data_IF_942024888989
#
_entry.id   IF_942024888989
#
_cell.length_a   1.000
_cell.length_b   1.000
_cell.length_c   1.000
_cell.angle_alpha   90.00
_cell.angle_beta   90.00
_cell.angle_gamma   90.00
#
_symmetry.space_group_name_H-M   'P 1'
#
loop_
_entity.id
_entity.type
_entity.pdbx_description
1 polymer ?
#
# COMPACT_ATOMS: atom_id res chain seq x y z
N UNK A 1 8.14 27.41 24.86
CA UNK A 1 7.34 26.41 24.54
C UNK A 1 8.20 25.47 24.05
N UNK A 2 8.55 24.76 24.47
CA UNK A 2 10.14 23.95 24.07
C UNK A 2 9.32 22.68 22.83
N UNK A 3 9.90 23.18 21.39
CA UNK A 3 9.72 21.90 20.37
C UNK A 3 10.78 20.59 20.89
N UNK A 4 10.39 19.80 22.08
CA UNK A 4 11.44 18.94 21.84
C UNK A 4 11.53 17.84 20.49
N UNK A 5 12.96 17.72 19.95
CA UNK A 5 13.14 17.16 18.90
C UNK A 5 12.58 15.44 18.79
N UNK A 6 12.02 15.41 17.77
CA UNK A 6 11.78 13.69 17.12
C UNK A 6 13.07 13.02 16.96
N UNK A 7 13.16 12.73 17.95
CA UNK A 7 14.60 11.87 18.08
C UNK A 7 14.01 10.89 16.71
N UNK A 8 14.43 9.83 16.13
CA UNK A 8 14.12 9.01 14.94
C UNK A 8 15.38 8.39 15.70
N UNK A 9 15.18 7.51 16.70
CA UNK A 9 15.84 6.42 17.51
C UNK A 9 15.14 5.11 17.47
N UNK A 10 15.07 4.64 16.02
CA UNK A 10 14.69 2.82 16.01
C UNK A 10 15.62 2.19 16.19
N UNK A 11 16.56 1.47 16.45
CA UNK A 11 17.24 0.25 16.25
C UNK A 11 16.49 -0.57 16.03
N UNK A 12 15.89 -0.71 14.96
CA UNK A 12 15.46 -1.69 14.09
C UNK A 12 16.34 -2.90 14.20
N UNK A 13 15.44 -3.91 14.59
CA UNK A 13 16.12 -5.65 14.28
C UNK A 13 15.81 -5.40 12.74
N UNK A 14 17.23 -5.89 12.42
CA UNK A 14 17.66 -5.46 10.82
C UNK A 14 16.85 -6.94 10.72
N UNK A 15 17.49 -8.16 11.37
CA UNK A 15 16.31 -9.57 11.39
C UNK A 15 14.97 -9.31 10.72
N UNK A 16 13.95 -8.62 11.81
CA UNK A 16 12.64 -8.14 10.79
C UNK A 16 12.24 -7.29 9.63
N UNK A 17 13.27 -6.68 9.39
CA UNK A 17 13.88 -5.80 8.18
C UNK A 17 13.52 -7.02 7.25
N UNK A 18 14.58 -7.54 7.02
CA UNK A 18 14.95 -8.47 6.18
C UNK A 18 14.13 -9.69 5.86
N UNK A 19 13.55 -10.28 7.06
CA UNK A 19 12.50 -11.13 6.71
C UNK A 19 11.11 -10.35 5.88
N UNK A 20 10.78 -9.65 7.05
CA UNK A 20 9.65 -8.50 5.70
C UNK A 20 9.90 -8.39 4.75
N UNK A 21 10.85 -7.48 4.03
CA UNK A 21 11.52 -7.68 2.84
C UNK A 21 11.69 -8.51 1.61
N UNK A 22 11.96 -9.94 2.55
CA UNK A 22 11.70 -11.63 1.80
C UNK A 22 10.16 -11.35 1.19
N UNK A 23 9.11 -11.06 2.48
CA UNK A 23 7.86 -11.54 2.62
C UNK A 23 6.92 -10.37 1.13
N UNK A 24 7.91 -9.06 1.31
CA UNK A 24 6.73 -7.74 0.65
C UNK A 24 7.31 -8.63 -0.67
N UNK A 25 8.38 -9.35 -1.35
CA UNK A 25 9.31 -9.58 -2.71
C UNK A 25 8.43 -10.15 -3.40
N UNK A 26 8.12 -11.12 -2.66
CA UNK A 26 6.90 -12.84 -3.29
C UNK A 26 5.37 -12.33 -3.37
N UNK A 27 5.11 -10.96 -2.71
CA UNK A 27 3.89 -10.25 -2.76
C UNK A 27 3.98 -9.03 -3.70
N UNK A 28 5.25 -8.29 -4.27
CA UNK A 28 5.21 -7.23 -4.70
C UNK A 28 4.22 -7.02 -6.48
N UNK A 29 3.69 -6.02 -6.66
CA UNK A 29 2.83 -5.94 -7.32
C UNK A 29 4.14 -5.49 -9.19
N UNK A 30 5.31 -4.90 -8.48
CA UNK A 30 6.48 -5.26 -9.62
C UNK A 30 7.09 -5.83 -10.14
N UNK A 31 7.10 -7.13 -9.03
CA UNK A 31 8.05 -8.19 -9.54
C UNK A 31 7.11 -9.60 -9.79
N UNK A 32 7.22 -9.79 -10.98
CA UNK A 32 7.02 -11.65 -11.18
C UNK A 32 7.17 -12.70 -10.28
N UNK A 33 6.54 -12.57 -9.07
CA UNK A 33 6.22 -13.85 -7.92
C UNK A 33 5.65 -14.61 -8.92
N UNK A 34 6.20 -15.92 -8.72
CA UNK A 34 5.54 -17.57 -9.36
C UNK A 34 4.71 -17.71 -8.08
N UNK A 35 4.30 -17.35 -7.24
CA UNK A 35 3.65 -17.97 -5.52
C UNK A 35 2.09 -17.62 -6.06
N UNK A 36 1.35 -19.29 -6.80
CA UNK A 36 0.37 -19.18 -7.16
C UNK A 36 -0.56 -19.09 -5.69
N UNK A 37 -0.10 -18.92 -4.62
CA UNK A 37 -0.65 -18.68 -3.49
C UNK A 37 -1.20 -17.35 -3.18
N UNK A 38 -0.59 -15.94 -3.52
CA UNK A 38 -1.22 -14.72 -3.32
C UNK A 38 -1.94 -14.47 -3.84
N UNK A 39 -3.14 -14.26 -3.77
CA UNK A 39 -4.52 -13.68 -4.34
C UNK A 39 -4.44 -12.24 -4.93
N UNK A 40 -3.78 -11.59 -4.13
CA UNK A 40 -3.65 -10.23 -4.24
C UNK A 40 -2.40 -9.55 -3.90
N UNK A 41 -2.12 -8.47 -4.74
CA UNK A 41 -0.71 -7.96 -4.45
C UNK A 41 -0.35 -6.92 -3.53
N UNK A 42 0.72 -6.67 -3.21
CA UNK A 42 0.72 -5.06 -2.55
C UNK A 42 2.20 -4.68 -3.22
N UNK A 43 1.80 -3.23 -3.07
CA UNK A 43 2.53 -1.90 -3.64
C UNK A 43 2.97 -1.28 -2.21
N UNK A 44 3.75 -0.55 -2.27
CA UNK A 44 4.61 0.23 -1.68
C UNK A 44 4.60 2.11 -1.72
N UNK A 45 4.62 3.00 -2.21
CA UNK A 45 4.94 4.13 -2.11
C UNK A 45 6.70 4.34 -2.08
N UNK A 46 7.25 5.24 -2.92
CA UNK A 46 8.84 5.21 -2.79
C UNK A 46 8.76 6.10 -1.77
N UNK A 47 7.80 6.81 -1.18
CA UNK A 47 8.47 8.11 0.33
C UNK A 47 8.18 7.29 1.18
N UNK A 48 7.41 5.90 0.98
CA UNK A 48 7.40 5.24 2.42
C UNK A 48 8.71 4.15 2.67
N UNK A 49 9.47 4.50 3.87
CA UNK A 49 10.35 3.72 4.40
C UNK A 49 9.66 2.29 4.42
N UNK A 50 10.38 1.24 3.85
CA UNK A 50 9.79 -0.07 4.10
C UNK A 50 9.83 -0.73 5.41
N UNK A 51 10.82 -0.35 5.81
CA UNK A 51 10.97 -1.06 7.18
C UNK A 51 10.40 -0.26 8.04
N UNK A 52 9.29 0.79 7.82
CA UNK A 52 8.90 1.22 9.23
C UNK A 52 7.63 0.54 9.79
N UNK A 53 7.83 0.75 11.01
CA UNK A 53 6.85 -0.74 11.77
C UNK A 53 5.26 -0.34 11.53
N UNK A 54 5.11 0.91 11.14
CA UNK A 54 3.64 1.58 10.68
C UNK A 54 3.24 0.00 9.20
N UNK A 55 4.32 0.47 8.16
CA UNK A 55 4.29 -0.32 6.75
C UNK A 55 3.96 -1.59 7.18
N UNK A 56 5.33 -2.79 8.19
CA UNK A 56 5.09 -3.74 8.66
C UNK A 56 3.71 -4.02 9.09
N UNK A 57 3.47 -3.58 10.00
CA UNK A 57 2.09 -3.64 10.21
C UNK A 57 0.69 -3.88 9.43
N UNK A 58 0.82 -2.55 8.58
CA UNK A 58 0.19 -2.87 7.58
C UNK A 58 -0.05 -3.54 6.60
N UNK A 59 1.23 -4.02 6.05
CA UNK A 59 1.46 -5.55 5.41
C UNK A 59 0.65 -6.46 6.22
N UNK A 60 0.99 -6.94 7.57
CA UNK A 60 0.12 -7.66 8.17
C UNK A 60 -1.10 -7.95 8.43
N UNK A 61 -1.74 -6.62 8.65
CA UNK A 61 -3.11 -6.98 9.02
C UNK A 61 -3.86 -7.26 7.38
N UNK A 62 -3.39 -6.25 6.27
CA UNK A 62 -3.56 -6.53 4.96
C UNK A 62 -4.06 -7.51 4.07
N UNK A 63 -2.61 -7.91 4.65
CA UNK A 63 -2.82 -9.42 4.62
C UNK A 63 -2.93 -10.64 5.15
N UNK A 64 -4.35 -10.66 6.01
CA UNK A 64 -4.64 -11.25 6.85
C UNK A 64 -5.55 -12.24 6.26
N UNK A 65 -5.70 -13.22 6.47
CA UNK A 65 -6.48 -14.33 5.76
C UNK A 65 -7.89 -14.33 5.93
N UNK A 66 -8.90 -13.73 6.62
CA UNK A 66 -10.02 -12.83 6.75
C UNK A 66 -10.44 -11.79 5.98
N UNK A 67 -9.13 -10.99 5.61
CA UNK A 67 -9.24 -10.04 4.59
C UNK A 67 -9.71 -10.52 3.43
N UNK A 68 -8.27 -11.26 2.96
CA UNK A 68 -8.27 -11.93 1.44
C UNK A 68 -9.77 -12.97 1.42
N UNK A 69 -10.18 -13.63 1.89
CA UNK A 69 -11.06 -14.59 2.00
C UNK A 69 -12.67 -13.70 1.83
N UNK A 70 -12.54 -12.37 2.28
CA UNK A 70 -13.59 -11.75 1.94
C UNK A 70 -13.34 -11.21 0.31
N UNK A 71 -12.31 -10.88 0.10
CA UNK A 71 -11.86 -10.06 -1.68
C UNK A 71 -12.03 -10.90 -2.60
N UNK A 72 -11.79 -12.28 -1.94
CA UNK A 72 -12.37 -13.41 -2.93
C UNK A 72 -13.54 -13.59 -2.83
N UNK A 73 -13.87 -13.75 -1.91
CA UNK A 73 -15.80 -13.96 -1.19
C UNK A 73 -16.67 -12.42 -2.18
N UNK A 74 -16.30 -11.92 -2.03
CA UNK A 74 -17.12 -10.21 -3.19
C UNK A 74 -16.87 -10.45 -4.71
N UNK A 75 -15.92 -11.23 -4.54
CA UNK A 75 -15.10 -10.97 -6.54
C UNK A 75 -16.18 -12.31 -6.85
N UNK A 76 -16.42 -13.51 -5.95
CA UNK A 76 -17.22 -14.53 -6.61
C UNK A 76 -18.51 -14.31 -6.48
N UNK A 77 -18.91 -13.31 -5.46
CA UNK A 77 -20.39 -12.87 -5.95
C UNK A 77 -20.93 -12.03 -6.55
N UNK A 78 -19.93 -11.26 -7.05
CA UNK A 78 -20.06 -10.36 -8.34
C UNK A 78 -18.32 -10.60 -8.96
N UNK A 79 -18.94 -11.65 -10.34
CA UNK A 79 -17.93 -11.49 -11.31
C UNK A 79 -17.67 -10.11 -12.13
N UNK A 80 -18.24 -9.09 -12.38
CA UNK A 80 -17.76 -8.00 -13.32
C UNK A 80 -16.83 -6.98 -12.29
N UNK A 81 -17.11 -7.37 -10.92
CA UNK A 81 -15.71 -6.38 -10.36
C UNK A 81 -14.59 -6.91 -10.37
N UNK A 82 -14.00 -5.41 -11.20
CA UNK A 82 -12.78 -5.82 -11.59
C UNK A 82 -11.42 -5.94 -10.53
N UNK A 83 -11.41 -5.18 -9.77
CA UNK A 83 -10.45 -5.02 -8.90
C UNK A 83 -10.94 -4.65 -7.75
N UNK A 84 -10.59 -4.78 -6.28
CA UNK A 84 -10.47 -4.29 -4.73
C UNK A 84 -9.17 -3.99 -4.58
N UNK A 85 -9.27 -2.70 -3.58
CA UNK A 85 -8.01 -2.26 -2.93
C UNK A 85 -8.33 -2.11 -1.42
N UNK A 86 -7.34 -1.66 -0.90
CA UNK A 86 -6.94 -1.40 0.51
C UNK A 86 -5.76 -0.36 0.54
N UNK A 87 -5.81 0.68 0.42
CA UNK A 87 -5.10 2.16 1.15
C UNK A 87 -5.03 2.41 2.40
N UNK A 88 -3.99 2.51 2.68
CA UNK A 88 -3.00 2.61 4.21
C UNK A 88 -2.48 4.16 4.20
N UNK A 89 -2.53 4.50 5.36
CA UNK A 89 -1.71 5.64 5.61
C UNK A 89 -0.03 6.05 5.60
N UNK A 90 0.05 4.84 6.02
CA UNK A 90 1.68 4.29 6.15
C UNK A 90 2.56 4.34 4.07
N UNK A 91 1.29 4.37 3.41
CA UNK A 91 2.00 4.47 2.00
C UNK A 91 1.44 2.84 0.97
N UNK A 92 1.15 1.77 2.18
CA UNK A 92 0.98 0.41 1.30
C UNK A 92 -0.50 0.46 0.90
N UNK A 93 -0.65 -0.14 -0.77
CA UNK A 93 -1.76 -0.97 -1.37
C UNK A 93 -2.00 -1.78 -1.21
N UNK A 94 -2.93 -2.84 -0.87
CA UNK A 94 -3.04 -4.44 -1.20
C UNK A 94 -4.17 -4.13 -2.42
N UNK A 95 -4.13 -5.39 -3.79
CA UNK A 95 -5.00 -5.03 -4.73
C UNK A 95 -5.36 -6.61 -5.21
N UNK A 96 -6.86 -6.74 -5.08
CA UNK A 96 -7.08 -8.18 -5.43
C UNK A 96 -7.79 -7.95 -6.80
N UNK A 97 -7.77 -8.93 -7.47
CA UNK A 97 -6.84 -10.06 -7.82
C UNK A 97 -5.66 -9.26 -7.82
N UNK A 98 -4.67 -10.31 -7.47
CA UNK A 98 -2.70 -9.51 -8.14
C UNK A 98 -2.79 -9.33 -9.42
N UNK A 99 -2.01 -8.10 -9.83
CA UNK A 99 -1.90 -7.80 -11.34
C UNK A 99 -0.03 -6.93 -11.49
N UNK A 100 0.49 -7.37 -12.33
CA UNK A 100 1.75 -6.57 -12.32
C UNK A 100 1.06 -5.41 -12.82
N UNK A 101 2.41 -4.68 -11.90
CA UNK A 101 2.45 -2.96 -11.79
C UNK A 101 3.24 -2.58 -12.93
N UNK A 102 2.62 -1.78 -14.01
CA UNK A 102 3.30 -1.43 -15.10
C UNK A 102 3.38 0.46 -15.22
N UNK A 103 4.32 1.05 -15.01
CA UNK A 103 4.53 2.12 -15.02
C UNK A 103 4.91 2.88 -16.41
N UNK A 104 4.31 3.44 -17.24
CA UNK A 104 4.04 4.13 -18.49
C UNK A 104 4.14 5.36 -18.65
N UNK A 105 5.28 5.76 -19.53
CA UNK A 105 5.61 5.17 -20.04
C UNK A 105 7.07 5.06 -19.76
N UNK A 106 7.56 3.81 -20.40
CA UNK A 106 9.33 3.60 -19.94
C UNK A 106 10.51 4.28 -20.04
N UNK A 107 10.80 5.02 -20.81
CA UNK A 107 11.89 6.41 -20.29
C UNK A 107 12.31 6.81 -19.27
N UNK A 108 11.28 6.98 -18.32
CA UNK A 108 11.06 7.99 -17.01
C UNK A 108 10.40 6.85 -16.16
N UNK A 109 10.88 6.24 -15.00
CA UNK A 109 10.01 5.04 -14.50
C UNK A 109 9.97 5.29 -13.09
N UNK A 110 10.24 6.28 -12.51
CA UNK A 110 9.79 6.69 -11.00
C UNK A 110 8.18 6.18 -10.68
N UNK A 111 7.83 5.23 -10.15
CA UNK A 111 6.40 5.24 -9.56
C UNK A 111 6.03 6.28 -8.85
N UNK A 112 5.21 7.06 -8.77
CA UNK A 112 5.05 8.01 -7.82
C UNK A 112 3.44 7.95 -7.49
N UNK A 113 3.07 6.78 -7.43
CA UNK A 113 1.97 6.17 -7.05
C UNK A 113 1.75 6.47 -5.61
N UNK A 114 0.95 7.02 -4.69
CA UNK A 114 0.46 6.90 -3.58
C UNK A 114 -0.95 6.83 -3.27
N UNK A 115 -1.31 6.17 -2.45
CA UNK A 115 -2.77 6.24 -2.35
C UNK A 115 -4.01 7.03 -1.96
N UNK A 116 -3.04 8.01 -0.80
CA UNK A 116 -3.50 8.93 -0.63
C UNK A 116 -3.69 10.65 -1.19
N UNK A 117 -3.20 10.34 -2.38
CA UNK A 117 -3.69 11.19 -3.34
C UNK A 117 -4.61 10.90 -4.18
N UNK A 118 -5.40 9.50 -4.25
CA UNK A 118 -6.13 9.10 -5.25
C UNK A 118 -7.72 9.64 -4.98
N UNK A 119 -8.66 9.99 -5.62
CA UNK A 119 -9.52 10.32 -5.56
C UNK A 119 -10.33 9.42 -4.35
N UNK A 120 -10.01 8.22 -4.78
CA UNK A 120 -11.36 7.08 -4.35
C UNK A 120 -10.70 7.21 -2.45
N UNK A 121 -9.11 7.62 -2.50
CA UNK A 121 -9.12 7.48 -0.73
C UNK A 121 -9.38 8.98 -0.37
N UNK A 122 -8.98 9.90 -0.69
CA UNK A 122 -9.81 11.31 -0.35
C UNK A 122 -11.11 11.53 -0.28
N UNK A 123 -11.75 10.82 -1.19
CA UNK A 123 -13.61 10.94 -0.70
C UNK A 123 -13.94 10.24 -0.45
N UNK A 124 -12.99 9.21 0.45
CA UNK A 124 -13.61 8.21 1.66
C UNK A 124 -12.97 8.87 3.08
N UNK A 125 -12.33 9.85 2.50
CA UNK A 125 -11.47 10.28 4.31
C UNK A 125 -12.70 11.22 4.75
N UNK A 126 -13.20 12.39 3.81
CA UNK A 126 -13.83 13.03 4.11
C UNK A 126 -15.02 13.71 3.15
N UNK A 127 -16.07 14.09 3.77
CA UNK A 127 -16.89 14.91 2.97
C UNK A 127 -16.79 16.09 1.99
N UNK A 128 -17.61 15.66 0.86
CA UNK A 128 -17.17 17.46 -0.17
C UNK A 128 -16.91 18.79 0.61
N UNK A 129 -16.08 19.43 -0.16
CA UNK A 129 -15.52 20.80 1.01
C UNK A 129 -15.56 22.04 -0.18
N UNK A 130 -16.12 23.01 0.32
CA UNK A 130 -15.44 24.70 -0.59
C UNK A 130 -14.52 24.95 -0.06
N UNK A 131 -13.12 24.98 -0.85
CA UNK A 131 -12.43 25.79 -0.33
C UNK A 131 -11.41 26.86 -1.24
N UNK A 132 -11.26 27.71 -0.25
CA UNK A 132 -10.46 29.13 -0.98
C UNK A 132 -8.98 29.53 -0.38
N UNK A 133 -8.16 29.02 -1.38
CA UNK A 133 -6.83 29.76 -1.12
C UNK A 133 -6.81 30.81 -1.52
N UNK A 134 -6.06 31.77 0.03
CA UNK A 134 -5.85 32.99 0.21
C UNK A 134 -4.10 32.90 -0.30
N UNK A 135 -3.37 33.47 -1.09
CA UNK A 135 -2.16 33.76 -0.93
C UNK A 135 -1.86 35.32 -1.33
N UNK A 136 -1.10 35.78 -0.34
CA UNK A 136 -0.13 36.74 -0.19
C UNK A 136 0.77 37.43 -1.42
#
# INVERSE_FOLDING_TARGET
>A
MNFTNFQFSTPRDESVCAKFEQLLNESDVREASNSAAQTSGVHVNIESYRCDATVIRDFSWTGAESVEKVMAENKRADETMRHQFIGTYSGLTRMYPRRYWRVEPSPITIDLFDPKFRPWFVNTESAPKDIVFLID
#
